data_IF_258044145216
#
_entry.id   IF_258044145216
#
_cell.length_a   1.000
_cell.length_b   1.000
_cell.length_c   1.000
_cell.angle_alpha   90.00
_cell.angle_beta   90.00
_cell.angle_gamma   90.00
#
_symmetry.space_group_name_H-M   'P 1'
#
loop_
_entity.id
_entity.type
_entity.pdbx_description
1 polymer ?
#
# COMPACT_ATOMS: atom_id res chain seq x y z
N UNK A 1 5.49 4.33 -5.02
CA UNK A 1 6.26 5.15 -5.83
C UNK A 1 5.92 5.88 -6.89
N UNK A 2 4.56 6.29 -7.07
CA UNK A 2 3.76 6.64 -8.00
C UNK A 2 3.86 8.64 -7.63
N UNK A 3 3.98 9.33 -8.66
CA UNK A 3 4.24 10.60 -8.60
C UNK A 3 2.53 10.87 -7.26
N UNK A 4 1.37 10.46 -7.48
CA UNK A 4 0.71 10.83 -7.29
C UNK A 4 0.77 10.60 -5.27
N UNK A 5 0.85 9.23 -5.27
CA UNK A 5 1.34 9.20 -4.06
C UNK A 5 2.12 9.80 -2.78
N UNK A 6 3.46 10.45 -3.73
CA UNK A 6 4.63 11.33 -3.36
C UNK A 6 3.37 12.10 -2.83
N UNK A 7 2.46 12.91 -3.75
CA UNK A 7 1.77 14.45 -3.63
C UNK A 7 0.76 14.18 -2.66
N UNK A 8 0.09 13.05 -2.42
CA UNK A 8 -0.77 12.80 -1.13
C UNK A 8 -0.11 13.05 0.13
N UNK A 9 1.13 12.10 0.31
CA UNK A 9 2.10 12.46 1.21
C UNK A 9 2.31 13.88 1.93
N UNK A 10 2.50 14.27 0.94
CA UNK A 10 2.75 16.34 0.77
C UNK A 10 1.42 16.66 0.99
N UNK A 11 0.58 16.32 0.61
CA UNK A 11 -0.61 17.28 0.96
C UNK A 11 -0.91 17.02 2.26
N UNK A 12 -0.46 15.51 3.19
CA UNK A 12 -1.05 15.24 4.43
C UNK A 12 -0.07 16.09 5.42
N UNK A 13 1.11 16.22 4.94
CA UNK A 13 2.54 16.35 5.90
C UNK A 13 1.52 18.49 6.03
N UNK A 14 1.39 18.88 5.02
CA UNK A 14 0.76 20.39 5.02
C UNK A 14 -0.26 20.52 5.60
N UNK A 15 -0.71 19.67 5.98
CA UNK A 15 -1.98 19.52 6.93
C UNK A 15 -3.23 20.12 5.88
N UNK A 16 -3.06 19.59 4.53
CA UNK A 16 -4.37 20.39 3.87
C UNK A 16 -5.84 19.64 4.43
N UNK A 17 -5.77 18.00 4.96
CA UNK A 17 -7.39 17.41 5.54
C UNK A 17 -7.24 17.44 6.72
N UNK A 18 -6.51 17.95 7.50
CA UNK A 18 -6.15 18.10 8.82
C UNK A 18 -5.35 16.81 9.51
N UNK A 19 -6.44 16.33 10.62
CA UNK A 19 -6.04 14.99 11.49
C UNK A 19 -6.40 13.92 10.69
N UNK A 20 -5.80 13.20 9.77
CA UNK A 20 -6.54 11.54 9.81
C UNK A 20 -7.37 11.41 10.86
N UNK A 21 -8.52 10.45 10.46
CA UNK A 21 -9.81 10.22 11.43
C UNK A 21 -9.88 8.36 10.53
N UNK A 22 -9.54 8.40 9.33
CA UNK A 22 -9.82 7.11 8.95
C UNK A 22 -9.03 6.92 7.33
N UNK A 23 -8.58 5.60 7.05
CA UNK A 23 -8.08 4.68 6.13
C UNK A 23 -8.59 3.70 5.73
N UNK A 24 -9.38 3.73 4.17
CA UNK A 24 -9.52 2.59 3.70
C UNK A 24 -8.70 2.29 2.52
N UNK A 25 -8.29 1.14 2.11
CA UNK A 25 -7.27 0.27 1.10
C UNK A 25 -7.78 -0.48 0.53
N UNK A 26 -8.03 -1.01 -0.11
CA UNK A 26 -8.58 -2.13 -0.95
C UNK A 26 -7.32 -3.00 -2.45
N UNK A 27 -7.50 -3.56 -2.54
CA UNK A 27 -6.74 -4.91 -3.48
C UNK A 27 -7.41 -5.88 -4.06
N UNK A 28 -8.39 -5.78 -4.57
CA UNK A 28 -9.15 -7.35 -5.22
C UNK A 28 -8.27 -7.66 -6.37
N UNK A 29 -7.96 -8.79 -6.88
CA UNK A 29 -8.06 -9.27 -7.86
C UNK A 29 -8.63 -10.57 -8.13
N UNK A 30 -8.79 -11.38 -9.47
CA UNK A 30 -9.51 -12.64 -9.80
C UNK A 30 -8.95 -13.38 -10.12
N UNK A 31 -7.44 -13.74 -10.79
CA UNK A 31 -6.64 -14.39 -11.26
C UNK A 31 -6.41 -15.62 -10.06
N UNK A 32 -6.70 -15.81 -9.21
CA UNK A 32 -6.53 -17.33 -8.56
C UNK A 32 -7.88 -17.97 -9.43
N UNK A 33 -9.22 -17.36 -9.49
CA UNK A 33 -10.28 -18.00 -10.10
C UNK A 33 -10.03 -18.91 -11.51
N UNK A 34 -8.92 -18.27 -12.42
CA UNK A 34 -8.37 -18.73 -13.53
C UNK A 34 -7.62 -20.14 -13.68
N UNK A 35 -6.49 -19.74 -12.42
CA UNK A 35 -5.55 -20.77 -12.02
C UNK A 35 -6.53 -21.80 -10.93
N UNK A 36 -7.40 -21.68 -10.79
CA UNK A 36 -8.29 -23.08 -10.13
C UNK A 36 -9.19 -24.10 -10.71
N UNK A 37 -9.24 -22.95 -12.17
CA UNK A 37 -9.98 -23.23 -13.11
C UNK A 37 -8.88 -24.56 -14.47
N UNK A 38 -7.59 -24.43 -13.93
CA UNK A 38 -6.46 -24.82 -14.74
C UNK A 38 -5.51 -26.00 -14.15
N UNK A 39 -5.99 -27.12 -14.00
CA UNK A 39 -4.82 -28.21 -13.30
C UNK A 39 -3.37 -28.22 -13.94
N UNK A 40 -3.03 -27.31 -14.87
CA UNK A 40 -1.78 -27.07 -15.16
C UNK A 40 -1.38 -25.69 -14.55
N UNK A 41 -1.48 -25.27 -13.79
CA UNK A 41 -1.17 -23.58 -12.78
C UNK A 41 -0.36 -23.81 -11.99
N UNK A 42 0.62 -24.22 -11.90
CA UNK A 42 1.75 -24.76 -11.23
C UNK A 42 1.68 -22.90 -10.33
N UNK A 43 1.77 -21.88 -10.46
CA UNK A 43 1.75 -21.00 -9.78
C UNK A 43 0.64 -20.89 -8.93
N UNK A 44 -0.54 -21.27 -9.11
CA UNK A 44 -1.76 -21.25 -7.97
C UNK A 44 -1.67 -22.88 -7.14
N UNK A 45 -1.07 -23.87 -7.80
CA UNK A 45 -0.81 -24.82 -6.32
C UNK A 45 0.60 -24.36 -5.85
N UNK A 46 1.39 -23.63 -6.46
CA UNK A 46 2.74 -23.03 -5.71
C UNK A 46 2.22 -22.18 -4.34
N UNK A 47 1.25 -20.63 -4.76
CA UNK A 47 1.01 -20.34 -3.63
C UNK A 47 0.30 -20.53 -2.62
N UNK A 48 -0.86 -21.55 -2.91
CA UNK A 48 -1.54 -21.97 -2.11
C UNK A 48 -1.10 -23.02 -1.47
N UNK A 49 -0.03 -23.40 -1.35
CA UNK A 49 0.77 -24.49 -0.45
C UNK A 49 1.69 -23.81 0.80
N UNK A 50 1.15 -24.16 1.90
CA UNK A 50 1.87 -23.69 3.40
C UNK A 50 3.35 -23.78 3.20
N UNK A 51 4.02 -25.11 2.23
CA UNK A 51 5.37 -25.51 2.32
C UNK A 51 6.08 -24.52 1.51
N UNK A 52 5.41 -24.22 0.89
CA UNK A 52 6.14 -22.77 -0.61
C UNK A 52 5.68 -21.30 -0.04
N UNK A 53 4.75 -20.97 0.41
CA UNK A 53 4.58 -19.59 0.96
C UNK A 53 4.21 -19.12 1.95
N UNK A 54 4.53 -20.36 3.22
CA UNK A 54 4.47 -20.43 4.73
C UNK A 54 3.06 -20.21 5.48
N UNK A 55 3.23 -18.92 6.14
CA UNK A 55 1.59 -18.98 6.78
C UNK A 55 0.29 -18.22 5.89
N UNK A 56 0.53 -17.84 5.06
CA UNK A 56 -0.50 -16.56 4.57
C UNK A 56 -0.31 -16.43 2.98
N UNK A 57 -1.23 -16.54 2.25
CA UNK A 57 -1.71 -16.13 0.54
C UNK A 57 -1.34 -15.23 0.57
N UNK A 58 -2.98 -14.38 0.41
CA UNK A 58 -3.43 -13.20 -0.22
C UNK A 58 -3.04 -12.14 0.71
N UNK A 59 -2.29 -12.32 2.31
CA UNK A 59 -2.28 -10.81 3.11
C UNK A 59 -0.28 -11.06 3.09
N UNK A 60 0.00 -12.15 2.42
CA UNK A 60 1.48 -11.87 2.51
C UNK A 60 1.89 -11.27 1.05
N UNK A 61 1.07 -11.56 -0.11
CA UNK A 61 1.42 -11.35 -1.85
C UNK A 61 1.42 -9.85 -1.85
N UNK A 62 -0.65 -9.71 -1.48
CA UNK A 62 -0.91 -8.23 -1.46
C UNK A 62 -1.42 -7.50 -0.56
N UNK A 63 -1.67 -8.06 0.94
CA UNK A 63 -1.65 -7.18 1.74
C UNK A 63 -0.54 -6.38 2.71
N UNK A 64 0.71 -6.98 2.05
CA UNK A 64 1.95 -6.26 1.98
C UNK A 64 1.92 -5.12 1.90
N UNK A 65 1.62 -5.10 0.41
CA UNK A 65 1.25 -3.71 -0.84
C UNK A 65 0.83 -2.71 -0.23
N UNK A 66 -0.26 -3.08 0.59
CA UNK A 66 -1.55 -2.37 1.39
C UNK A 66 -0.65 -1.86 2.81
N UNK A 67 -0.15 -2.68 3.10
CA UNK A 67 0.58 -2.07 4.60
C UNK A 67 1.60 -0.82 4.00
N UNK A 68 2.50 -1.30 3.27
CA UNK A 68 3.43 -0.20 2.57
C UNK A 68 2.81 1.15 1.95
N UNK A 69 1.61 0.84 1.04
CA UNK A 69 0.77 1.98 0.57
C UNK A 69 0.70 3.10 1.82
N UNK A 70 -0.77 2.55 2.53
CA UNK A 70 -1.10 3.13 3.42
C UNK A 70 0.04 3.94 4.57
N UNK A 71 1.13 3.27 5.08
CA UNK A 71 2.24 3.81 5.87
C UNK A 71 3.35 4.94 4.76
N UNK A 72 3.10 4.82 3.74
CA UNK A 72 3.96 5.79 2.49
C UNK A 72 3.45 6.83 2.56
N UNK A 73 1.83 6.51 2.12
CA UNK A 73 1.18 7.77 1.74
C UNK A 73 0.69 8.35 3.53
N UNK A 74 0.31 7.91 4.76
CA UNK A 74 -0.06 8.76 5.36
C UNK A 74 1.05 9.24 6.56
N UNK A 75 2.09 8.61 6.61
CA UNK A 75 2.92 8.53 7.24
C UNK A 75 2.70 7.92 8.98
N UNK A 76 1.58 7.27 8.93
CA UNK A 76 0.87 6.83 10.22
C UNK A 76 1.62 5.16 10.49
N UNK A 77 1.80 5.01 11.68
CA UNK A 77 1.93 3.89 12.14
C UNK A 77 1.34 2.85 12.56
N UNK A 78 0.86 1.43 12.37
CA UNK A 78 -0.17 0.49 12.36
C UNK A 78 0.22 0.31 13.82
N UNK A 79 -0.61 0.39 15.06
CA UNK A 79 -0.33 -0.66 16.02
C UNK A 79 -0.90 -1.52 16.66
N UNK A 80 -1.96 -1.77 16.04
CA UNK A 80 -3.08 -3.58 15.67
C UNK A 80 -3.73 -3.38 14.51
N UNK A 81 -3.93 -4.97 14.93
CA UNK A 81 -4.86 -5.34 13.56
C UNK A 81 -5.71 -6.30 14.09
N UNK A 82 -6.97 -6.24 13.42
CA UNK A 82 -7.98 -7.88 13.70
C UNK A 82 -8.33 -8.11 12.45
N UNK A 83 -7.79 -9.34 12.10
CA UNK A 83 -7.82 -9.97 10.65
C UNK A 83 -9.38 -10.94 10.74
N UNK A 84 -9.91 -11.14 9.47
CA UNK A 84 -11.18 -12.20 9.43
C UNK A 84 -10.48 -12.57 7.57
N UNK A 85 -10.22 -13.79 7.58
CA UNK A 85 -10.04 -14.47 6.59
C UNK A 85 -11.18 -15.50 5.97
N UNK A 86 -11.34 -15.60 4.55
CA UNK A 86 -12.00 -16.45 3.95
C UNK A 86 -11.05 -17.31 2.98
N UNK A 87 -11.74 -18.07 2.96
CA UNK A 87 -11.08 -19.55 2.28
C UNK A 87 -11.98 -20.13 0.67
N UNK A 88 -11.05 -19.82 -0.68
CA UNK A 88 -12.05 -20.50 -1.16
C UNK A 88 -10.88 -21.16 -2.36
N UNK A 89 -11.07 -22.53 -2.59
CA UNK A 89 -12.14 -23.23 -2.45
C UNK A 89 -12.10 -23.48 -0.73
N UNK A 90 -13.26 -24.14 -0.30
CA UNK A 90 -13.68 -24.55 0.98
C UNK A 90 -12.18 -25.03 1.56
N UNK A 91 -11.55 -26.47 0.81
CA UNK A 91 -11.05 -26.59 1.53
C UNK A 91 -9.39 -26.51 1.18
N UNK A 92 -8.84 -25.08 0.91
CA UNK A 92 -8.17 -24.30 0.72
C UNK A 92 -6.94 -24.01 2.15
N UNK A 93 -5.86 -24.43 1.83
CA UNK A 93 -5.34 -24.16 2.93
C UNK A 93 -4.60 -22.90 3.68
N UNK A 94 -4.43 -22.00 2.95
CA UNK A 94 -4.26 -20.26 3.47
C UNK A 94 -4.94 -19.55 2.41
N UNK A 95 -5.67 -18.33 3.03
CA UNK A 95 -6.76 -17.83 2.61
C UNK A 95 -6.65 -17.04 1.51
N UNK A 96 -7.68 -17.05 0.87
CA UNK A 96 -7.98 -16.09 -0.94
C UNK A 96 -8.41 -14.67 -0.76
N UNK A 97 -9.37 -14.84 0.58
CA UNK A 97 -9.91 -13.38 0.93
C UNK A 97 -9.42 -12.63 2.42
N UNK A 98 -8.42 -11.57 2.17
CA UNK A 98 -8.46 -11.22 3.94
C UNK A 98 -9.02 -9.49 4.07
N UNK A 99 -9.51 -9.26 5.63
CA UNK A 99 -10.61 -8.53 5.86
C UNK A 99 -9.23 -7.97 7.17
N UNK A 100 -9.08 -6.95 7.32
CA UNK A 100 -8.09 -6.79 8.25
C UNK A 100 -8.28 -5.18 8.71
N UNK A 101 -8.51 -4.89 9.73
CA UNK A 101 -9.46 -3.87 10.52
C UNK A 101 -7.75 -3.40 11.47
N UNK A 102 -7.82 -2.00 11.28
CA UNK A 102 -6.27 -1.41 11.77
C UNK A 102 -6.76 -0.48 12.46
N UNK A 103 -5.65 -0.35 14.11
CA UNK A 103 -5.63 0.75 14.70
C UNK A 103 -4.16 1.46 14.48
N UNK A 104 -4.35 2.71 14.67
CA UNK A 104 -2.87 3.93 14.14
C UNK A 104 -2.56 4.92 15.11
N UNK A 105 -1.19 4.80 15.26
CA UNK A 105 -0.42 5.45 16.59
C UNK A 105 -1.23 7.06 16.60
N UNK A 106 -1.53 7.75 15.65
CA UNK A 106 -2.53 9.03 15.81
C UNK A 106 -3.61 9.04 16.33
N UNK A 107 -4.49 7.47 16.45
CA UNK A 107 -5.46 7.46 16.99
C UNK A 107 -6.93 7.18 16.50
N UNK A 108 -6.21 7.47 15.05
CA UNK A 108 -7.34 6.59 13.43
C UNK A 108 -7.13 5.40 13.59
N UNK A 109 -8.21 4.85 12.61
CA UNK A 109 -8.31 3.25 12.14
C UNK A 109 -8.42 3.30 10.54
N UNK A 110 -8.59 2.16 10.22
CA UNK A 110 -8.68 2.12 8.87
C UNK A 110 -9.16 0.29 9.04
N UNK A 111 -9.11 0.21 7.68
CA UNK A 111 -9.38 -1.41 6.81
C UNK A 111 -8.74 -1.41 5.61
N UNK A 112 -8.33 -2.67 5.85
CA UNK A 112 -7.46 -3.07 4.28
C UNK A 112 -7.95 -4.51 3.63
N UNK A 113 -8.76 -4.46 3.01
CA UNK A 113 -9.35 -5.77 1.91
C UNK A 113 -8.07 -6.12 1.01
N UNK A 114 -7.86 -6.95 0.65
CA UNK A 114 -7.38 -8.22 -0.18
C UNK A 114 -7.99 -9.35 -0.55
N UNK A 115 -8.36 -9.64 -1.44
CA UNK A 115 -8.81 -10.88 -2.35
C UNK A 115 -8.15 -11.06 -3.74
N UNK A 116 -7.69 -12.46 -4.03
CA UNK A 116 -7.61 -12.93 -5.21
C UNK A 116 -8.52 -13.63 -6.11
N UNK A 117 -10.25 -13.51 -5.43
CA UNK A 117 -10.94 -14.61 -5.97
C UNK A 117 -12.57 -13.45 -6.57
N UNK A 118 -11.52 -12.31 -6.59
CA UNK A 118 -12.58 -11.18 -6.32
C UNK A 118 -12.83 -10.98 -8.10
N UNK A 119 -13.57 -11.19 -9.08
CA UNK A 119 -14.00 -11.49 -10.34
C UNK A 119 -14.49 -10.01 -10.74
N UNK A 120 -13.88 -9.79 -11.55
CA UNK A 120 -13.96 -8.00 -12.27
C UNK A 120 -13.02 -7.36 -11.62
N UNK A 121 -12.26 -7.41 -11.12
CA UNK A 121 -10.89 -6.74 -10.73
C UNK A 121 -9.60 -7.84 -11.37
N UNK A 122 -8.86 -7.20 -12.17
CA UNK A 122 -7.71 -7.98 -12.68
C UNK A 122 -5.93 -7.19 -11.50
N UNK A 123 -6.20 -6.02 -11.84
CA UNK A 123 -5.26 -5.39 -10.12
C UNK A 123 -5.65 -4.11 -10.29
N UNK A 124 -6.64 -4.08 -9.03
CA UNK A 124 -7.43 -2.93 -9.00
C UNK A 124 -6.57 -2.08 -7.52
N UNK A 125 -6.41 -1.42 -7.58
CA UNK A 125 -5.55 -0.88 -5.85
C UNK A 125 -6.12 0.28 -5.76
N UNK A 126 -6.71 0.78 -4.52
CA UNK A 126 -7.78 1.66 -3.96
C UNK A 126 -6.83 2.51 -2.73
N UNK A 127 -6.85 3.72 -2.65
CA UNK A 127 -6.54 4.10 -1.00
C UNK A 127 -7.29 5.67 -1.16
N UNK A 128 -8.35 5.48 0.07
CA UNK A 128 -9.13 6.54 0.58
C UNK A 128 -8.32 6.73 1.80
N UNK A 129 -8.07 8.25 1.99
CA UNK A 129 -7.96 8.78 3.42
C UNK A 129 -8.52 9.90 3.79
N UNK A 130 -9.32 9.72 4.77
CA UNK A 130 -10.62 10.83 5.16
C UNK A 130 -9.93 11.65 6.89
N UNK A 131 -9.78 12.98 6.52
CA UNK A 131 -9.30 13.61 7.80
C UNK A 131 -10.46 14.53 8.51
N UNK A 132 -10.30 15.71 8.71
CA UNK A 132 -11.65 16.63 9.29
C UNK A 132 -11.56 17.56 9.07
N UNK A 133 -10.49 17.96 7.95
CA UNK A 133 -10.86 18.84 6.45
C UNK A 133 -10.93 18.74 5.50
N UNK A 134 -10.73 17.43 5.09
CA UNK A 134 -10.87 17.19 3.59
C UNK A 134 -10.47 15.08 3.55
N UNK A 135 -10.60 14.87 2.65
CA UNK A 135 -10.05 13.62 2.25
C UNK A 135 -8.86 13.78 0.87
N UNK A 136 -8.81 12.32 0.73
CA UNK A 136 -7.49 11.95 -0.43
C UNK A 136 -8.00 10.97 -0.89
N UNK A 137 -8.11 10.41 -2.47
CA UNK A 137 -8.68 9.23 -2.97
C UNK A 137 -7.61 9.00 -3.92
N UNK A 138 -7.15 7.68 -4.16
CA UNK A 138 -6.33 7.13 -5.09
C UNK A 138 -6.44 6.24 -5.57
N UNK A 139 -6.46 5.58 -7.24
CA UNK A 139 -6.99 4.71 -7.71
C UNK A 139 -5.57 4.37 -8.83
N UNK A 140 -5.54 2.87 -8.57
CA UNK A 140 -4.58 2.08 -10.14
C UNK A 140 -5.46 2.01 -11.07
N UNK A 141 -6.37 2.22 -11.43
CA UNK A 141 -7.15 2.01 -12.43
C UNK A 141 -6.95 3.85 -13.03
N UNK A 142 -6.57 4.76 -12.10
CA UNK A 142 -6.42 5.85 -12.28
C UNK A 142 -5.18 6.47 -11.87
N UNK A 143 -3.76 5.87 -11.70
CA UNK A 143 -2.85 6.32 -11.47
C UNK A 143 -1.71 7.51 -11.38
N UNK A 144 -2.66 8.45 -12.44
CA UNK A 144 -1.51 9.90 -12.55
C UNK A 144 -2.73 10.91 -11.72
N UNK A 145 -3.56 10.38 -11.26
CA UNK A 145 -4.58 11.62 -10.68
C UNK A 145 -4.68 11.65 -9.50
N UNK A 146 -4.90 12.49 -8.03
CA UNK A 146 -5.08 12.09 -6.93
C UNK A 146 -6.53 13.33 -6.65
N UNK A 147 -7.57 12.81 -6.56
CA UNK A 147 -8.69 13.30 -5.88
C UNK A 147 -8.83 13.58 -4.57
N UNK A 148 -8.78 15.03 -4.47
CA UNK A 148 -9.11 15.93 -2.91
C UNK A 148 -10.10 16.56 -2.66
N UNK A 149 -11.13 16.37 -1.60
CA UNK A 149 -12.41 16.77 -1.84
C UNK A 149 -12.63 17.43 -0.31
N UNK A 150 -13.03 18.62 -0.43
CA UNK A 150 -13.44 19.43 0.79
C UNK A 150 -14.89 19.74 1.02
N UNK A 151 -15.12 19.46 2.48
CA UNK A 151 -16.80 19.83 2.45
C UNK A 151 -17.53 21.17 1.80
N UNK A 152 -18.36 21.00 1.01
CA UNK A 152 -18.80 21.95 0.21
C UNK A 152 -18.32 22.96 -0.56
N UNK A 153 -17.45 22.11 -1.48
CA UNK A 153 -16.04 21.87 -2.51
C UNK A 153 -16.49 21.50 -3.39
N UNK A 154 -15.93 21.85 -5.14
CA UNK A 154 -15.76 20.85 -5.91
C UNK A 154 -14.62 19.99 -5.49
N UNK A 155 -14.34 19.12 -6.13
CA UNK A 155 -13.41 17.78 -5.84
C UNK A 155 -12.14 18.12 -6.70
N UNK A 156 -11.06 18.62 -6.23
CA UNK A 156 -9.90 19.03 -7.20
C UNK A 156 -8.99 17.63 -7.33
N UNK A 157 -8.77 17.90 -8.42
CA UNK A 157 -7.44 16.93 -9.32
C UNK A 157 -6.67 17.20 -9.39
N UNK A 158 -5.52 16.61 -8.98
CA UNK A 158 -4.06 16.49 -9.25
C UNK A 158 -3.87 15.92 -9.86
N UNK A 159 -3.29 16.63 -11.13
CA UNK A 159 -2.10 15.36 -12.01
C UNK A 159 -1.13 15.65 -11.81
N UNK A 160 -0.51 14.33 -12.16
CA UNK A 160 1.18 14.66 -11.96
C UNK A 160 1.63 15.34 -13.25
N UNK A 161 3.36 15.79 -12.37
CA UNK A 161 4.03 16.10 -13.30
C UNK A 161 3.80 17.76 -13.91
N UNK A 162 2.42 18.59 -12.75
CA UNK A 162 2.01 19.54 -13.06
C UNK A 162 3.04 20.75 -12.39
N UNK A 163 2.56 22.08 -12.57
CA UNK A 163 3.44 23.35 -11.69
C UNK A 163 3.32 23.12 -10.16
N UNK A 164 2.09 23.09 -9.98
CA UNK A 164 1.42 22.91 -8.94
C UNK A 164 1.69 21.59 -7.84
N UNK A 165 1.92 20.94 -8.12
CA UNK A 165 2.37 19.49 -7.56
C UNK A 165 3.38 20.02 -7.18
N UNK A 166 4.21 19.19 -5.63
CA UNK A 166 5.11 19.07 -4.72
C UNK A 166 6.54 18.84 -5.76
N UNK A 167 7.60 19.12 -5.03
CA UNK A 167 8.86 18.74 -5.64
C UNK A 167 8.82 17.45 -5.14
N UNK A 168 8.34 17.17 -4.09
CA UNK A 168 8.72 15.36 -3.90
C UNK A 168 7.71 15.01 -5.05
N UNK A 169 6.67 14.95 -5.15
CA UNK A 169 6.07 14.53 -6.79
C UNK A 169 6.93 14.45 -8.19
N UNK A 170 7.33 15.64 -8.42
CA UNK A 170 7.69 15.90 -9.56
C UNK A 170 8.85 15.13 -10.07
N UNK A 171 10.06 14.96 -8.52
CA UNK A 171 10.95 13.81 -8.66
C UNK A 171 10.61 12.59 -9.04
N UNK A 172 9.79 11.98 -8.81
CA UNK A 172 8.95 11.29 -9.51
C UNK A 172 7.98 11.34 -11.12
N UNK A 173 8.31 12.05 -11.55
CA UNK A 173 7.41 11.96 -12.69
C UNK A 173 8.69 12.26 -13.81
N UNK A 174 8.52 11.51 -15.13
CA UNK A 174 9.73 11.22 -15.89
C UNK A 174 9.23 11.90 -17.39
N UNK A 175 7.90 11.65 -17.48
CA UNK A 175 7.36 12.30 -18.56
C UNK A 175 6.49 13.80 -18.73
N UNK A 176 6.42 14.45 -19.36
CA UNK A 176 5.44 15.64 -19.60
C UNK A 176 4.11 15.73 -19.04
N UNK A 177 3.75 16.64 -18.41
CA UNK A 177 2.25 16.69 -17.71
C UNK A 177 1.07 16.34 -18.83
N UNK A 178 0.47 15.07 -18.48
CA UNK A 178 -0.78 14.68 -19.38
C UNK A 178 0.03 13.15 -20.44
N UNK A 179 0.81 13.20 -20.10
CA UNK A 179 1.26 11.30 -20.41
C UNK A 179 1.12 10.49 -19.37
N UNK A 180 0.98 9.10 -20.09
CA UNK A 180 0.51 8.29 -18.49
C UNK A 180 1.99 7.67 -18.67
N UNK A 181 1.70 7.66 -17.42
CA UNK A 181 3.17 6.97 -16.53
C UNK A 181 2.37 6.26 -15.40
N UNK A 182 3.04 4.91 -15.07
CA UNK A 182 1.95 3.82 -14.73
C UNK A 182 3.25 2.73 -13.44
N UNK A 183 3.13 1.81 -13.59
CA UNK A 183 3.51 0.72 -13.08
C UNK A 183 5.08 0.51 -13.18
N UNK A 184 5.77 0.90 -14.66
CA UNK A 184 6.86 0.81 -14.51
C UNK A 184 7.68 2.08 -13.90
N UNK A 185 7.40 3.28 -14.27
CA UNK A 185 8.17 3.90 -13.95
C UNK A 185 7.98 4.28 -12.54
N UNK A 186 7.27 3.82 -11.89
CA UNK A 186 6.59 3.70 -10.46
C UNK A 186 7.86 2.54 -9.77
N UNK A 187 8.13 1.69 -10.17
CA UNK A 187 9.55 0.55 -9.72
C UNK A 187 10.61 1.41 -10.21
N UNK A 188 10.74 2.14 -11.65
CA UNK A 188 12.09 2.86 -11.72
C UNK A 188 12.35 4.11 -11.16
N UNK A 189 11.41 4.48 -10.32
CA UNK A 189 11.87 5.54 -9.45
C UNK A 189 12.33 4.85 -7.99
N UNK A 190 11.87 3.85 -7.63
CA UNK A 190 12.45 3.08 -6.53
C UNK A 190 14.04 2.75 -6.96
N UNK A 191 14.27 2.24 -7.76
CA UNK A 191 15.52 1.83 -8.42
C UNK A 191 16.70 3.20 -8.75
N UNK A 192 15.86 4.04 -9.31
CA UNK A 192 16.54 5.38 -9.32
C UNK A 192 17.05 5.84 -8.05
N UNK A 193 16.03 6.04 -7.12
CA UNK A 193 16.33 6.43 -5.63
C UNK A 193 17.51 5.93 -4.81
N UNK A 194 17.39 4.59 -4.69
CA UNK A 194 18.49 3.54 -4.59
C UNK A 194 19.48 4.12 -5.30
N UNK A 195 19.90 3.64 -6.31
CA UNK A 195 20.88 3.99 -7.15
C UNK A 195 21.77 5.50 -6.97
N UNK A 196 21.04 6.41 -7.17
CA UNK A 196 21.37 7.91 -6.50
C UNK A 196 21.74 8.09 -4.91
N UNK A 197 21.13 7.50 -4.02
CA UNK A 197 21.65 7.20 -2.82
C UNK A 197 23.04 6.64 -2.83
N UNK A 198 23.83 5.59 -3.19
CA UNK A 198 24.31 4.83 -3.35
C UNK A 198 25.50 5.45 -4.11
N UNK A 199 25.41 5.93 -5.22
CA UNK A 199 26.41 7.02 -5.88
C UNK A 199 26.79 8.40 -5.05
N UNK A 200 25.62 8.70 -4.27
CA UNK A 200 26.18 10.07 -3.48
C UNK A 200 26.77 9.41 -2.64
N UNK A 201 26.73 8.09 -1.96
CA UNK A 201 27.55 7.49 -0.45
C UNK A 201 29.04 7.42 -1.48
N UNK A 202 29.18 7.03 -2.65
CA UNK A 202 30.48 6.73 -3.06
C UNK A 202 31.09 7.93 -3.53
N UNK A 203 30.73 9.30 -3.47
CA UNK A 203 30.90 10.54 -3.63
C UNK A 203 31.72 11.26 -2.97
N UNK A 204 30.85 11.06 -1.39
CA UNK A 204 30.85 11.66 -0.21
C UNK A 204 29.83 12.84 -0.14
N UNK A 205 29.19 12.50 -0.89
CA UNK A 205 27.63 13.92 -1.32
C UNK A 205 26.26 13.91 -0.34
N UNK A 206 26.21 12.45 0.79
CA UNK A 206 24.97 12.07 0.82
C UNK A 206 24.40 13.27 1.46
N UNK A 207 22.73 13.59 0.81
CA UNK A 207 21.26 14.27 1.14
C UNK A 207 21.11 13.69 2.25
N UNK A 208 19.86 14.50 3.00
CA UNK A 208 18.78 14.12 3.99
C UNK A 208 18.13 12.63 3.50
N UNK A 209 17.95 11.87 4.41
CA UNK A 209 17.82 10.59 4.83
C UNK A 209 16.79 10.81 3.61
N UNK A 210 15.67 11.70 3.68
CA UNK A 210 14.10 11.57 3.02
C UNK A 210 13.87 12.41 1.50
N UNK A 211 15.68 12.35 1.00
CA UNK A 211 15.78 12.73 0.04
C UNK A 211 15.75 11.09 -1.10
N UNK A 212 15.84 10.92 -0.61
CA UNK A 212 15.92 8.98 -1.22
C UNK A 212 15.29 8.33 -0.61
N UNK A 213 13.85 8.48 -1.46
CA UNK A 213 13.05 7.47 -0.89
C UNK A 213 12.45 5.86 -1.78
N UNK A 214 12.56 4.97 -1.27
CA UNK A 214 12.10 3.93 -1.25
C UNK A 214 12.64 2.95 -0.13
N UNK A 215 12.18 1.88 -0.50
CA UNK A 215 11.59 0.87 1.21
C UNK A 215 12.87 0.37 1.38
N UNK A 216 13.61 0.31 2.81
CA UNK A 216 14.96 -0.21 3.27
C UNK A 216 14.39 -1.85 4.44
N UNK A 217 15.21 -2.14 4.63
CA UNK A 217 14.60 -3.86 5.15
C UNK A 217 14.33 -3.71 6.06
N UNK A 218 14.23 -2.86 7.21
CA UNK A 218 12.98 -2.29 7.97
C UNK A 218 12.02 -2.01 7.43
N UNK A 219 11.63 -1.52 6.23
CA UNK A 219 10.00 -1.58 6.04
C UNK A 219 9.96 -2.98 5.51
N UNK A 220 10.53 -3.71 5.20
CA UNK A 220 10.57 -5.31 5.03
C UNK A 220 9.65 -5.89 5.87
N UNK A 221 10.55 -6.17 7.57
CA UNK A 221 10.57 -6.23 8.58
C UNK A 221 9.35 -6.26 9.27
N UNK A 222 8.72 -4.74 9.17
CA UNK A 222 7.80 -4.39 9.53
C UNK A 222 6.17 -5.16 8.85
N UNK A 223 6.70 -4.75 6.90
CA UNK A 223 5.51 -5.64 6.29
C UNK A 223 5.22 -7.47 7.04
N UNK A 224 6.42 -7.63 7.26
CA UNK A 224 6.17 -9.05 7.72
C UNK A 224 5.78 -9.24 8.92
N UNK A 225 5.87 -8.83 9.69
CA UNK A 225 5.30 -8.66 11.29
C UNK A 225 3.73 -8.28 10.82
N UNK A 226 3.57 -6.86 10.23
CA UNK A 226 2.22 -6.81 10.31
C UNK A 226 1.04 -7.84 9.32
N UNK A 227 1.48 -9.04 8.48
CA UNK A 227 1.12 -10.21 8.04
C UNK A 227 1.24 -11.24 9.18
N UNK A 228 2.52 -11.55 10.16
CA UNK A 228 2.12 -12.50 11.20
C UNK A 228 0.97 -11.91 12.07
N UNK A 229 1.20 -10.44 12.34
CA UNK A 229 -0.10 -10.04 13.08
C UNK A 229 -1.45 -10.38 12.66
N UNK A 230 -1.61 -9.78 11.74
CA UNK A 230 -2.98 -10.54 11.29
C UNK A 230 -3.57 -12.15 11.29
N UNK A 231 -2.14 -12.80 10.62
CA UNK A 231 -2.34 -14.52 10.91
C UNK A 231 -2.32 -14.82 12.31
N UNK A 232 -1.90 -14.42 13.55
CA UNK A 232 -1.97 -14.63 14.28
C UNK A 232 -3.42 -13.95 15.28
N UNK A 233 -3.77 -12.91 14.56
CA UNK A 233 -5.04 -12.21 15.00
C UNK A 233 -5.96 -13.38 14.95
N UNK A 234 -6.32 -14.23 13.56
CA UNK A 234 -7.11 -15.04 12.78
C UNK A 234 -7.00 -16.28 13.69
N UNK A 235 -5.95 -16.87 13.97
CA UNK A 235 -5.70 -18.15 14.96
C UNK A 235 -6.42 -17.93 16.09
N UNK A 236 -6.18 -16.59 16.73
CA UNK A 236 -6.39 -16.40 18.51
C UNK A 236 -8.44 -16.53 18.30
N UNK A 237 -8.81 -16.38 16.55
CA UNK A 237 -10.43 -16.63 17.07
C UNK A 237 -10.68 -14.76 16.88
N UNK A 238 -9.89 -14.29 15.64
CA UNK A 238 -9.79 -12.68 15.07
C UNK A 238 -10.35 -11.84 16.42
N UNK A 239 -9.24 -11.76 17.52
CA UNK A 239 -8.91 -10.52 18.22
C UNK A 239 -7.89 -9.45 17.80
N UNK A 240 -7.71 -8.17 18.35
CA UNK A 240 -7.07 -7.41 18.01
C UNK A 240 -5.51 -8.27 18.50
N UNK A 241 -4.68 -7.93 17.47
CA UNK A 241 -2.99 -8.15 17.80
C UNK A 241 -2.18 -6.75 18.10
N UNK A 242 -1.23 -6.31 18.96
CA UNK A 242 -0.52 -5.69 18.69
C UNK A 242 0.71 -6.00 17.83
N UNK A 243 1.26 -4.67 16.88
CA UNK A 243 2.08 -5.24 15.99
C UNK A 243 3.73 -4.83 16.73
N UNK A 244 4.41 -5.81 17.49
CA UNK A 244 5.87 -5.12 17.78
C UNK A 244 6.46 -3.82 17.61
N UNK A 245 7.10 -2.86 18.36
CA UNK A 245 7.41 -1.63 18.20
C UNK A 245 9.12 -1.62 17.26
N UNK A 246 9.35 -2.90 16.59
CA UNK A 246 10.04 -2.95 15.96
C UNK A 246 9.73 -3.02 14.38
N UNK A 247 8.33 -3.01 13.85
CA UNK A 247 7.60 -2.43 13.16
C UNK A 247 7.63 -0.95 12.84
N UNK A 248 8.25 -0.58 12.99
CA UNK A 248 8.46 1.14 12.64
C UNK A 248 8.54 0.93 11.09
N UNK A 249 7.77 1.60 10.39
CA UNK A 249 7.74 2.05 8.98
C UNK A 249 8.91 3.59 8.89
N UNK A 250 9.84 3.30 8.03
CA UNK A 250 10.96 4.54 8.41
C UNK A 250 10.69 5.30 7.03
N UNK A 251 9.43 5.54 6.37
CA UNK A 251 9.44 6.50 5.65
C UNK A 251 8.83 7.66 5.93
#
# INVERSE_FOLDING_TARGET
HYPAIRECRSLIEEGKIGKILDVVAEYPQDWMILGLQNDEDDFTKWIGDPKYSGASNVTGAMGVHLYYLICAATGLRIEKVLADFGYYPEDAKLETISRILMAFDNGAHGMAWTSNVAIGHDCSMYLKIYGEKGSIEWSHDDMTHLYVSYLDQPVQIFSANRSYMSDFSKRASRLPAGHPEGFYEAYANMYHSFCEKLLDRMNGCLKEERYYYFPHAFDGLAGVKYVQAAVDSQRKGNVWVALDDAAKCFL
#
